data_IF_784613850959
#
_entry.id   IF_784613850959
#
_cell.length_a   1.000
_cell.length_b   1.000
_cell.length_c   1.000
_cell.angle_alpha   90.00
_cell.angle_beta   90.00
_cell.angle_gamma   90.00
#
_symmetry.space_group_name_H-M   'P 1'
#
loop_
_entity.id
_entity.type
_entity.pdbx_description
1 polymer ?
#
# COMPACT_ATOMS: atom_id res chain seq x y z
N UNK A 1 14.46 10.09 -14.76
CA UNK A 1 13.45 9.15 -14.46
C UNK A 1 13.50 8.19 -13.20
N UNK A 2 12.78 8.12 -12.63
CA UNK A 2 12.84 7.42 -11.07
C UNK A 2 12.50 5.66 -11.06
N UNK A 3 12.98 4.99 -10.86
CA UNK A 3 12.86 3.32 -10.74
C UNK A 3 12.17 3.17 -10.17
N UNK A 4 11.15 2.04 -10.60
CA UNK A 4 9.70 1.48 -10.15
C UNK A 4 10.79 0.62 -7.96
N UNK A 5 11.91 0.39 -8.28
CA UNK A 5 12.36 -0.36 -7.11
C UNK A 5 12.25 0.90 -5.71
N UNK A 6 12.90 2.75 -6.86
CA UNK A 6 13.19 3.64 -5.87
C UNK A 6 11.80 4.06 -5.60
N UNK A 7 11.18 4.08 -5.72
CA UNK A 7 9.46 4.28 -5.70
C UNK A 7 9.18 3.79 -4.78
N UNK A 8 8.78 2.67 -4.79
CA UNK A 8 8.90 1.66 -3.64
C UNK A 8 9.26 2.08 -2.52
N UNK A 9 10.87 1.98 -2.46
CA UNK A 9 11.37 2.31 -1.04
C UNK A 9 10.98 4.05 -0.72
N UNK A 10 10.88 4.99 -1.48
CA UNK A 10 10.71 6.20 -1.33
C UNK A 10 8.83 6.00 -0.26
N UNK A 11 8.15 4.53 -1.01
CA UNK A 11 6.83 4.99 0.09
C UNK A 11 6.85 4.29 1.05
N UNK A 12 7.66 3.47 1.49
CA UNK A 12 7.79 2.56 2.26
C UNK A 12 9.07 3.12 3.32
N UNK A 13 9.73 4.41 3.41
CA UNK A 13 10.11 5.13 3.78
C UNK A 13 8.89 6.12 4.71
N UNK A 14 7.93 6.42 3.53
CA UNK A 14 6.96 7.75 4.39
C UNK A 14 5.91 6.76 5.07
N UNK A 15 5.72 5.41 4.70
CA UNK A 15 4.40 4.50 5.69
C UNK A 15 5.50 4.24 7.10
N UNK A 16 6.65 3.85 6.90
CA UNK A 16 7.71 3.58 8.02
C UNK A 16 7.03 4.82 9.22
N UNK A 17 7.00 5.78 9.02
CA UNK A 17 6.71 6.67 10.30
C UNK A 17 5.27 6.56 10.99
N UNK A 18 4.35 5.88 10.50
CA UNK A 18 3.15 5.57 11.28
C UNK A 18 2.73 4.30 11.12
N UNK A 19 3.38 3.34 9.66
CA UNK A 19 3.07 1.84 10.76
C UNK A 19 4.52 0.87 10.93
N UNK A 20 3.78 0.07 11.97
CA UNK A 20 5.08 -0.62 12.87
C UNK A 20 5.87 -1.68 11.68
N UNK A 21 5.06 -2.46 11.38
CA UNK A 21 6.41 -3.11 9.70
C UNK A 21 5.61 -2.54 8.92
N UNK A 22 6.75 -1.97 7.64
CA UNK A 22 6.75 -1.89 6.00
C UNK A 22 7.55 -3.24 5.43
N UNK A 23 6.72 -3.33 4.49
CA UNK A 23 7.42 -4.25 3.42
C UNK A 23 7.07 -4.42 2.32
N UNK A 24 8.45 -4.22 1.02
CA UNK A 24 7.94 -4.62 -0.14
C UNK A 24 8.24 -6.15 -0.34
N UNK A 25 6.71 -6.47 -1.28
CA UNK A 25 6.90 -8.09 -1.13
C UNK A 25 6.78 -8.58 -2.88
N UNK A 26 7.72 -8.96 -3.13
CA UNK A 26 7.57 -9.70 -4.89
C UNK A 26 6.88 -11.25 -4.52
N UNK A 27 5.51 -10.59 -4.34
CA UNK A 27 4.43 -11.21 -4.97
C UNK A 27 4.05 -11.70 -6.60
N UNK A 28 3.91 -13.28 -6.43
CA UNK A 28 3.73 -13.83 -7.95
C UNK A 28 3.04 -14.88 -7.95
N UNK A 29 2.78 -15.37 -6.76
CA UNK A 29 1.57 -16.37 -6.25
C UNK A 29 0.60 -16.20 -5.54
N UNK A 30 -0.42 -16.51 -4.88
CA UNK A 30 -1.39 -16.57 -3.64
C UNK A 30 -0.69 -17.43 -2.57
N UNK A 31 0.11 -17.53 -2.79
CA UNK A 31 1.06 -19.25 -1.91
C UNK A 31 2.11 -17.67 -1.39
N UNK A 32 2.65 -17.29 -2.03
CA UNK A 32 4.07 -16.63 -1.93
C UNK A 32 3.46 -15.18 -1.16
N UNK A 33 2.31 -14.36 -1.04
CA UNK A 33 1.64 -13.64 -0.85
C UNK A 33 1.32 -14.22 0.80
N UNK A 34 0.45 -15.41 0.88
CA UNK A 34 0.15 -15.69 2.15
C UNK A 34 1.12 -16.35 3.12
N UNK A 35 2.45 -16.36 2.42
CA UNK A 35 3.81 -16.67 2.81
C UNK A 35 4.06 -15.49 3.46
N UNK A 36 4.39 -14.23 2.97
CA UNK A 36 4.24 -12.98 3.22
C UNK A 36 3.69 -12.82 5.13
N UNK A 37 2.17 -12.61 4.69
CA UNK A 37 1.68 -12.64 5.92
C UNK A 37 1.80 -13.16 6.88
N UNK A 38 2.29 -14.39 6.79
CA UNK A 38 2.61 -15.38 8.35
C UNK A 38 4.11 -15.15 8.47
N UNK A 39 4.52 -14.62 8.13
CA UNK A 39 5.65 -13.76 8.30
C UNK A 39 5.63 -12.29 9.03
N UNK A 40 4.38 -12.20 9.24
CA UNK A 40 4.47 -10.57 10.42
C UNK A 40 4.59 -11.16 11.71
N UNK A 41 4.92 -10.13 12.18
CA UNK A 41 4.54 -9.93 13.93
C UNK A 41 3.75 -9.72 14.06
N UNK A 42 2.27 -10.53 14.86
CA UNK A 42 1.31 -9.62 15.47
C UNK A 42 1.67 -9.18 16.20
N UNK A 43 2.80 -8.65 17.25
CA UNK A 43 2.76 -7.48 18.06
C UNK A 43 3.27 -6.37 17.43
N UNK A 44 3.92 -6.35 16.12
CA UNK A 44 3.95 -5.20 15.29
C UNK A 44 3.32 -4.80 14.39
N UNK A 45 1.82 -4.44 14.42
CA UNK A 45 0.16 -4.16 13.74
C UNK A 45 0.34 -2.56 14.26
N UNK A 46 -0.22 -1.95 13.16
CA UNK A 46 -0.87 -2.54 11.94
C UNK A 46 0.60 -2.48 10.88
N UNK A 47 0.19 -3.39 9.74
CA UNK A 47 1.52 -3.62 9.16
C UNK A 47 1.32 -3.00 7.62
N UNK A 48 2.20 -2.79 6.59
CA UNK A 48 1.84 -2.28 5.40
C UNK A 48 2.52 -3.13 4.20
N UNK A 49 1.86 -3.49 3.53
CA UNK A 49 2.50 -4.17 2.52
C UNK A 49 2.67 -3.64 1.02
N UNK A 50 3.65 -3.38 0.67
CA UNK A 50 4.04 -2.88 -0.90
C UNK A 50 3.77 -3.72 -1.59
N UNK A 51 2.86 -4.27 -2.91
CA UNK A 51 2.70 -5.35 -4.02
C UNK A 51 2.94 -4.62 -4.95
N UNK A 52 3.69 -4.77 -5.76
CA UNK A 52 3.33 -4.67 -7.53
C UNK A 52 2.28 -5.12 -7.82
N UNK A 53 1.88 -4.15 -8.82
CA UNK A 53 0.16 -4.26 -9.61
C UNK A 53 0.53 -4.20 -11.22
N UNK A 54 0.63 -3.36 -11.40
CA UNK A 54 0.94 -3.25 -13.01
C UNK A 54 1.89 -1.64 -13.16
N UNK A 55 2.75 -1.82 -14.52
CA UNK A 55 2.94 -0.18 -15.01
C UNK A 55 2.45 -0.29 -16.38
N UNK A 56 1.99 0.77 -17.17
CA UNK A 56 1.73 1.58 -18.07
C UNK A 56 2.78 2.32 -19.20
N UNK A 57 2.84 1.44 -20.21
CA UNK A 57 3.85 2.36 -20.94
C UNK A 57 2.68 2.83 -22.45
N UNK A 58 3.20 3.93 -22.86
CA UNK A 58 2.36 4.37 -24.11
C UNK A 58 3.30 5.38 -24.62
N UNK A 59 3.36 4.91 -26.40
CA UNK A 59 4.13 5.16 -26.74
C UNK A 59 3.82 7.05 -27.25
N UNK A 60 2.28 7.31 -27.25
CA UNK A 60 2.12 9.04 -27.35
C UNK A 60 2.08 9.42 -26.09
N UNK A 61 2.15 8.66 -24.78
CA UNK A 61 2.38 9.26 -23.46
C UNK A 61 4.13 10.15 -23.18
N UNK A 62 3.81 11.01 -23.14
CA UNK A 62 5.36 11.78 -21.88
C UNK A 62 5.52 11.50 -20.65
N UNK A 63 4.52 10.28 -20.08
CA UNK A 63 3.59 10.03 -18.65
C UNK A 63 3.99 9.06 -18.49
N UNK A 64 4.92 8.17 -17.44
CA UNK A 64 5.18 6.95 -17.17
C UNK A 64 3.96 6.68 -15.98
N UNK A 65 2.86 6.12 -15.69
CA UNK A 65 2.04 5.51 -14.85
C UNK A 65 2.59 4.09 -14.14
N UNK A 66 3.08 3.79 -12.81
CA UNK A 66 3.17 2.91 -12.36
C UNK A 66 2.26 2.20 -11.34
N UNK A 67 1.53 1.28 -11.20
CA UNK A 67 0.48 1.22 -10.07
C UNK A 67 0.92 -0.03 -9.30
N UNK A 68 1.03 0.49 -7.96
CA UNK A 68 1.17 -0.29 -6.68
C UNK A 68 -0.10 -0.64 -5.99
N UNK A 69 -0.26 -1.84 -4.95
CA UNK A 69 -1.39 -2.14 -4.03
C UNK A 69 -0.28 -1.98 -2.86
N UNK A 70 -1.09 -1.41 -2.12
CA UNK A 70 -0.89 -1.54 -0.57
C UNK A 70 -1.96 -1.85 0.49
N UNK A 71 -1.29 -2.67 1.19
CA UNK A 71 -1.90 -3.86 1.21
C UNK A 71 -2.23 -3.65 3.18
N UNK A 72 -2.99 -2.98 3.80
CA UNK A 72 -3.31 -2.91 4.94
C UNK A 72 -3.28 -3.98 6.14
N UNK A 73 -3.07 -4.86 7.33
CA UNK A 73 -3.42 -5.47 7.56
C UNK A 73 -3.73 -5.34 9.40
N UNK A 74 -4.45 -5.29 9.65
CA UNK A 74 -4.45 -5.12 11.51
C UNK A 74 -4.82 -6.31 12.22
N UNK A 75 -5.19 -6.60 13.42
CA UNK A 75 -5.70 -7.09 14.72
C UNK A 75 -7.08 -7.64 13.76
N UNK A 76 -7.48 -8.78 13.69
CA UNK A 76 -8.78 -8.94 13.47
C UNK A 76 -9.57 -9.80 14.91
N UNK A 77 -10.02 -8.17 15.71
CA UNK A 77 -11.14 -8.95 16.82
C UNK A 77 -12.56 -9.18 16.27
N UNK A 78 -12.91 -10.19 16.12
CA UNK A 78 -14.16 -10.13 16.09
C UNK A 78 -15.10 -9.48 17.38
N UNK A 79 -16.17 -8.51 16.89
CA UNK A 79 -17.24 -7.86 17.71
C UNK A 79 -17.26 -6.77 18.58
N UNK A 80 -16.50 -5.64 18.92
CA UNK A 80 -16.21 -4.44 19.11
C UNK A 80 -16.97 -3.23 18.24
N UNK A 81 -17.44 -2.91 18.88
CA UNK A 81 -17.77 -1.39 17.06
C UNK A 81 -16.87 -0.58 17.61
N UNK A 82 -15.81 -0.02 18.66
CA UNK A 82 -14.74 0.34 18.92
C UNK A 82 -13.31 -0.23 17.76
N UNK A 83 -13.87 -1.67 17.73
CA UNK A 83 -12.44 -2.02 17.22
C UNK A 83 -12.63 -2.06 15.51
N UNK A 84 -14.17 -2.30 15.22
CA UNK A 84 -14.50 -1.55 13.73
C UNK A 84 -14.06 -0.46 13.30
N UNK A 85 -14.43 0.72 14.25
CA UNK A 85 -14.66 2.54 13.76
C UNK A 85 -12.86 2.26 13.96
N UNK A 86 -12.05 1.44 14.84
CA UNK A 86 -10.47 1.67 14.76
C UNK A 86 -10.28 1.07 13.11
N UNK A 87 -10.79 0.23 12.57
CA UNK A 87 -10.15 -0.27 11.43
C UNK A 87 -10.31 0.77 10.16
N UNK A 88 -11.54 1.45 10.49
CA UNK A 88 -12.23 2.37 9.63
C UNK A 88 -11.32 3.54 9.78
N UNK A 89 -10.33 3.88 10.34
CA UNK A 89 -9.43 4.79 10.52
C UNK A 89 -8.35 4.91 9.52
N UNK A 90 -8.08 3.66 9.48
CA UNK A 90 -6.77 3.18 8.45
C UNK A 90 -7.24 4.14 7.22
N UNK A 91 -7.79 3.62 6.44
CA UNK A 91 -7.90 4.38 5.07
C UNK A 91 -7.61 5.74 4.86
N UNK A 92 -8.47 6.74 6.21
CA UNK A 92 -7.81 8.15 6.46
C UNK A 92 -6.17 8.69 6.80
N UNK A 93 -5.77 7.27 7.72
CA UNK A 93 -4.36 7.54 7.89
C UNK A 93 -3.64 7.25 6.96
N UNK A 94 -3.75 6.46 5.63
CA UNK A 94 -3.35 6.61 4.39
C UNK A 94 -2.97 7.46 3.44
N UNK A 95 -4.46 8.13 3.66
CA UNK A 95 -4.54 9.27 3.11
C UNK A 95 -4.04 11.06 3.24
N UNK A 96 -4.02 10.64 4.60
CA UNK A 96 -3.12 11.70 5.18
C UNK A 96 -1.17 11.79 4.73
N UNK A 97 -0.90 10.83 4.26
CA UNK A 97 0.49 10.22 3.82
C UNK A 97 0.06 10.47 2.24
N UNK A 98 -0.76 10.05 1.43
CA UNK A 98 -1.31 10.11 -0.02
C UNK A 98 -2.50 10.68 0.25
N UNK A 99 -2.48 12.05 0.25
CA UNK A 99 -3.75 12.98 -0.02
C UNK A 99 -4.39 12.09 -1.44
N UNK A 100 -6.04 12.12 -1.87
CA UNK A 100 -6.36 12.08 -2.79
C UNK A 100 -6.28 12.47 -4.02
N UNK A 101 -5.62 14.22 -3.58
CA UNK A 101 -4.94 15.16 -5.37
C UNK A 101 -3.80 14.74 -5.33
N UNK A 102 -2.99 14.19 -4.59
CA UNK A 102 -1.59 13.53 -5.14
C UNK A 102 -0.94 14.55 -4.25
N UNK A 103 0.54 14.14 -4.17
CA UNK A 103 1.88 14.78 -3.18
C UNK A 103 2.84 14.08 -4.08
N UNK A 104 3.74 15.17 -4.44
CA UNK A 104 5.13 14.84 -4.71
C UNK A 104 5.89 14.16 -4.04
N UNK A 105 6.42 12.80 -4.33
CA UNK A 105 7.47 12.11 -3.68
C UNK A 105 8.70 12.20 -4.44
N UNK A 106 9.56 12.80 -4.17
CA UNK A 106 11.26 12.69 -4.94
C UNK A 106 10.94 12.53 -6.12
N UNK A 107 9.63 13.33 -6.58
CA UNK A 107 9.50 13.84 -8.11
C UNK A 107 8.72 12.58 -8.77
N UNK A 108 8.21 12.36 -7.99
CA UNK A 108 6.76 11.48 -8.38
C UNK A 108 5.72 11.64 -7.65
N UNK A 109 4.57 12.12 -8.92
CA UNK A 109 3.30 12.43 -8.17
C UNK A 109 2.61 11.07 -7.77
N UNK A 110 2.29 11.05 -6.65
CA UNK A 110 1.72 9.80 -6.17
C UNK A 110 -0.21 10.13 -5.34
N UNK A 111 -0.72 9.25 -5.74
CA UNK A 111 -2.38 9.31 -5.18
C UNK A 111 -2.77 8.22 -4.54
N UNK A 112 -3.61 7.44 -3.93
CA UNK A 112 -4.60 6.53 -4.12
C UNK A 112 -5.60 6.93 -5.36
N UNK A 113 -5.97 5.93 -5.46
CA UNK A 113 -7.15 5.64 -6.39
C UNK A 113 -8.33 4.89 -5.71
N UNK A 114 -8.04 3.56 -5.06
CA UNK A 114 -9.06 2.86 -4.49
C UNK A 114 -8.60 2.50 -2.92
N UNK A 115 -9.80 1.85 -2.14
CA UNK A 115 -9.75 1.12 -0.86
C UNK A 115 -10.95 0.26 -1.00
N UNK A 116 -10.64 -1.04 -1.02
CA UNK A 116 -11.39 -1.99 -0.78
C UNK A 116 -10.89 -2.70 0.26
N UNK A 117 -12.12 -3.04 1.13
CA UNK A 117 -12.06 -4.30 1.91
C UNK A 117 -12.08 -5.49 1.65
N UNK A 118 -10.70 -6.39 2.08
CA UNK A 118 -10.50 -7.92 1.42
C UNK A 118 -11.08 -8.82 2.74
N UNK A 119 -12.04 -9.84 2.20
CA UNK A 119 -12.22 -10.55 4.05
C UNK A 119 -11.04 -10.70 4.54
N UNK A 120 -10.89 -11.33 5.87
CA UNK A 120 -9.92 -11.49 6.26
C UNK A 120 -8.83 -12.63 6.06
N UNK A 121 -7.64 -11.96 5.67
CA UNK A 121 -6.72 -12.99 5.12
C UNK A 121 -5.28 -13.36 6.37
N UNK A 122 -5.97 -14.58 6.54
CA UNK A 122 -5.68 -15.82 7.72
C UNK A 122 -6.25 -14.97 9.22
N UNK A 123 -6.09 -14.32 10.28
CA UNK A 123 -6.30 -13.90 10.94
C UNK A 123 -6.43 -12.46 11.36
N UNK A 124 -6.07 -11.64 10.44
CA UNK A 124 -5.51 -10.29 9.87
C UNK A 124 -6.57 -9.99 9.18
N UNK A 125 -7.39 -8.45 9.67
CA UNK A 125 -8.09 -7.98 8.65
C UNK A 125 -7.82 -6.88 7.91
N UNK A 126 -8.18 -7.01 6.96
CA UNK A 126 -7.08 -6.42 5.50
C UNK A 126 -7.94 -4.93 4.58
N UNK A 127 -7.31 -4.63 4.18
CA UNK A 127 -7.44 -3.48 3.29
C UNK A 127 -6.68 -3.56 2.37
N UNK A 128 -7.00 -3.37 1.16
CA UNK A 128 -6.62 -2.74 -0.13
C UNK A 128 -6.53 -1.46 -1.09
N UNK A 129 -5.10 -0.36 -0.89
CA UNK A 129 -5.23 0.39 -1.50
C UNK A 129 -4.71 0.42 -2.39
N UNK A 130 -5.41 1.16 -3.56
CA UNK A 130 -4.37 1.33 -5.30
C UNK A 130 -3.63 2.42 -4.99
N UNK A 131 -2.12 2.01 -5.55
CA UNK A 131 -1.73 3.69 -5.41
C UNK A 131 -1.35 3.83 -7.27
N UNK A 132 -1.27 5.38 -7.45
CA UNK A 132 -1.28 5.41 -8.84
C UNK A 132 0.01 6.38 -8.78
N UNK A 133 1.22 6.10 -9.18
CA UNK A 133 2.57 6.64 -9.40
C UNK A 133 2.95 7.33 -10.58
N UNK A 134 2.67 8.92 -11.23
CA UNK A 134 2.73 9.42 -12.23
C UNK A 134 4.41 10.10 -12.15
N UNK A 135 5.26 10.03 -13.54
CA UNK A 135 6.21 10.72 -13.33
C UNK A 135 6.07 11.29 -15.33
N UNK A 136 6.85 12.12 -15.46
CA UNK A 136 7.49 12.31 -16.74
C UNK A 136 8.44 11.44 -17.45
N UNK A 137 7.86 10.85 -19.13
CA UNK A 137 8.95 10.41 -19.30
C UNK A 137 10.46 10.58 -20.36
N UNK A 138 10.50 12.61 -19.48
CA UNK A 138 11.20 13.38 -20.44
C UNK A 138 12.98 12.90 -19.66
#
# INVERSE_FOLDING_TARGET
>A
MISLDQIALNIAAELRETFSTVRICAVQTPEQFLAEIQAINPEKLPAALIVFDNFVFSAESTIREDKLTLVILDEFRCSSDERALELFKLPCTVMDIFPPHGRDIKGVWIYPEDCTSCSTLLDYAALAIGLVCKQGII
#
